data_IF_043089413105
#
_entry.id   IF_043089413105
#
_cell.length_a   1.000
_cell.length_b   1.000
_cell.length_c   1.000
_cell.angle_alpha   90.00
_cell.angle_beta   90.00
_cell.angle_gamma   90.00
#
_symmetry.space_group_name_H-M   'P 1'
#
loop_
_entity.id
_entity.type
_entity.pdbx_description
1 polymer ?
#
# COMPACT_ATOMS: atom_id res chain seq x y z
N UNK A 1 19.92 -15.52 74.69
CA UNK A 1 18.66 -14.91 74.05
C UNK A 1 18.49 -13.59 73.10
N UNK A 2 19.21 -12.66 73.72
CA UNK A 2 19.61 -11.69 72.70
C UNK A 2 20.48 -11.51 71.42
N UNK A 3 21.70 -12.30 71.77
CA UNK A 3 22.24 -12.84 70.81
C UNK A 3 22.20 -13.80 69.75
N UNK A 4 21.33 -14.55 70.25
CA UNK A 4 21.11 -15.60 69.26
C UNK A 4 19.70 -15.23 68.23
N UNK A 5 18.87 -13.70 68.87
CA UNK A 5 17.99 -13.44 67.53
C UNK A 5 18.97 -12.56 66.75
N UNK A 6 19.71 -11.60 66.81
CA UNK A 6 20.99 -11.15 66.71
C UNK A 6 21.24 -11.63 64.99
N UNK A 7 21.50 -12.89 65.25
CA UNK A 7 22.45 -14.15 64.32
C UNK A 7 21.50 -14.45 63.70
N UNK A 8 20.11 -14.45 64.28
CA UNK A 8 19.10 -15.14 62.76
C UNK A 8 18.66 -13.99 62.26
N UNK A 9 18.15 -12.17 62.69
CA UNK A 9 17.94 -11.39 61.82
C UNK A 9 18.85 -11.07 61.19
N UNK A 10 20.38 -11.26 61.04
CA UNK A 10 21.53 -11.49 60.32
C UNK A 10 21.70 -12.04 58.85
N UNK A 11 21.33 -13.75 59.58
CA UNK A 11 20.59 -14.78 58.16
C UNK A 11 19.46 -14.15 57.25
N UNK A 12 18.88 -13.39 57.99
CA UNK A 12 17.69 -12.52 56.89
C UNK A 12 17.94 -11.71 55.75
N UNK A 13 19.34 -11.32 55.97
CA UNK A 13 19.54 -10.54 55.17
C UNK A 13 20.80 -10.83 53.68
N UNK A 14 21.01 -12.25 54.34
CA UNK A 14 21.65 -12.95 52.92
C UNK A 14 20.49 -13.67 52.06
N UNK A 15 19.86 -12.93 51.72
CA UNK A 15 19.08 -13.48 50.68
C UNK A 15 20.20 -13.51 49.13
N UNK A 16 20.06 -14.29 48.56
CA UNK A 16 20.36 -14.53 47.24
C UNK A 16 19.63 -13.40 46.20
N UNK A 17 20.59 -12.59 46.14
CA UNK A 17 20.59 -11.78 44.63
C UNK A 17 19.93 -12.93 43.77
N UNK A 18 20.14 -13.22 43.27
CA UNK A 18 20.36 -14.42 42.10
C UNK A 18 19.10 -15.25 42.12
N UNK A 19 18.57 -15.54 43.19
CA UNK A 19 16.88 -15.90 42.94
C UNK A 19 15.83 -15.47 42.12
N UNK A 20 16.43 -14.09 42.47
CA UNK A 20 14.68 -12.95 41.78
C UNK A 20 15.24 -12.55 40.22
N UNK A 21 16.64 -12.65 39.99
CA UNK A 21 17.04 -12.46 38.89
C UNK A 21 17.23 -13.55 38.08
N UNK A 22 16.19 -14.57 37.79
CA UNK A 22 15.96 -15.41 36.84
C UNK A 22 16.02 -14.82 35.75
N UNK A 23 16.89 -14.79 34.54
CA UNK A 23 17.35 -14.90 33.43
C UNK A 23 15.67 -15.62 32.88
N UNK A 24 15.35 -14.80 31.98
CA UNK A 24 14.03 -15.84 31.00
C UNK A 24 14.63 -16.60 30.12
N UNK A 25 14.53 -17.77 30.50
CA UNK A 25 14.97 -18.63 29.85
C UNK A 25 14.43 -18.78 28.16
N UNK A 26 13.13 -18.40 28.32
CA UNK A 26 12.30 -18.49 26.91
C UNK A 26 12.38 -17.31 26.30
N UNK A 27 13.43 -16.19 26.69
CA UNK A 27 13.83 -15.13 25.76
C UNK A 27 15.10 -15.34 25.20
N UNK A 28 15.65 -14.69 23.72
CA UNK A 28 16.68 -14.77 23.62
C UNK A 28 17.39 -13.79 24.26
N UNK A 29 18.93 -13.81 24.69
CA UNK A 29 19.51 -12.61 24.81
C UNK A 29 19.64 -11.40 24.30
N UNK A 30 19.55 -9.87 24.18
CA UNK A 30 19.53 -9.04 23.06
C UNK A 30 21.10 -9.04 22.74
N UNK A 31 22.01 -9.54 23.33
CA UNK A 31 23.62 -9.44 22.61
C UNK A 31 23.70 -10.78 21.60
N UNK A 32 22.83 -11.73 22.01
CA UNK A 32 23.03 -12.63 20.42
C UNK A 32 22.38 -12.41 19.50
N UNK A 33 21.44 -11.72 19.55
CA UNK A 33 20.67 -11.10 18.56
C UNK A 33 21.25 -10.52 17.53
N UNK A 34 22.41 -9.27 17.63
CA UNK A 34 23.34 -8.54 17.25
C UNK A 34 24.66 -9.00 17.01
N UNK A 35 24.63 -10.70 17.11
CA UNK A 35 25.83 -11.54 16.72
C UNK A 35 25.60 -12.51 15.93
N UNK A 36 24.29 -12.69 16.03
CA UNK A 36 23.76 -13.81 14.89
C UNK A 36 22.72 -13.86 13.77
N UNK A 37 23.06 -13.87 13.02
CA UNK A 37 22.64 -13.28 11.41
C UNK A 37 21.27 -13.99 11.30
N UNK A 38 20.78 -15.06 11.51
CA UNK A 38 19.37 -16.15 11.78
C UNK A 38 18.76 -15.01 13.04
N UNK A 39 18.93 -14.88 14.12
CA UNK A 39 18.19 -14.31 15.07
C UNK A 39 18.06 -12.68 14.77
N UNK A 40 19.46 -11.91 14.54
CA UNK A 40 18.68 -10.23 13.47
C UNK A 40 17.94 -10.57 12.13
N UNK A 41 17.56 -11.60 11.03
CA UNK A 41 17.30 -11.95 10.22
C UNK A 41 15.57 -11.78 10.81
N UNK A 42 15.30 -12.59 11.63
CA UNK A 42 14.31 -12.83 12.44
C UNK A 42 14.02 -11.51 13.13
N UNK A 43 13.99 -10.73 13.64
CA UNK A 43 13.65 -9.59 13.98
C UNK A 43 13.63 -8.81 12.69
N UNK A 44 14.08 -8.64 11.96
CA UNK A 44 13.67 -8.12 10.39
C UNK A 44 12.61 -8.48 10.10
N UNK A 45 12.31 -9.78 10.07
CA UNK A 45 11.10 -10.68 9.72
C UNK A 45 9.82 -10.18 10.77
N UNK A 46 10.16 -9.92 11.89
CA UNK A 46 9.17 -9.27 12.76
C UNK A 46 9.13 -8.06 12.77
N UNK A 47 9.86 -7.49 11.97
CA UNK A 47 9.68 -5.42 11.62
C UNK A 47 8.36 -5.64 10.72
N UNK A 48 8.74 -6.68 9.52
CA UNK A 48 8.48 -6.59 8.87
C UNK A 48 6.65 -7.22 8.64
N UNK A 49 6.24 -8.09 9.53
CA UNK A 49 5.15 -8.50 10.14
C UNK A 49 4.38 -7.47 10.60
N UNK A 50 4.72 -6.54 11.71
CA UNK A 50 4.47 -5.92 12.23
C UNK A 50 4.18 -3.99 11.46
N UNK A 51 4.98 -4.50 10.44
CA UNK A 51 4.64 -2.82 9.40
C UNK A 51 4.19 -3.12 8.17
N UNK A 52 4.21 -4.19 7.76
CA UNK A 52 4.12 -4.12 6.18
C UNK A 52 2.42 -3.55 6.71
N UNK A 53 1.77 -2.75 5.05
CA UNK A 53 0.56 -2.77 4.60
C UNK A 53 -0.32 -4.21 4.32
N UNK A 54 -1.64 -3.78 4.46
CA UNK A 54 -2.71 -5.32 3.89
C UNK A 54 -3.76 -5.38 3.42
N UNK A 55 -4.48 -6.09 3.34
CA UNK A 55 -6.03 -5.89 2.60
C UNK A 55 -6.52 -5.29 4.17
N UNK A 56 -7.14 -3.55 3.67
CA UNK A 56 -8.43 -3.03 4.69
C UNK A 56 -9.42 -2.99 3.62
N UNK A 57 -10.43 -4.16 4.42
CA UNK A 57 -11.61 -4.40 4.12
C UNK A 57 -12.32 -3.21 3.82
N UNK A 58 -12.75 -2.09 4.57
CA UNK A 58 -13.43 -1.00 4.55
C UNK A 58 -12.63 0.40 4.08
N UNK A 59 -11.21 -0.01 3.32
CA UNK A 59 -10.58 1.27 2.80
C UNK A 59 -11.33 2.02 1.72
N UNK A 60 -12.15 1.97 1.00
CA UNK A 60 -12.64 2.54 0.11
C UNK A 60 -14.10 3.31 0.88
N UNK A 61 -14.50 3.08 1.82
CA UNK A 61 -15.72 3.29 2.34
C UNK A 61 -15.41 5.11 2.63
N UNK A 62 -13.54 5.40 2.90
CA UNK A 62 -13.73 6.42 3.28
C UNK A 62 -13.34 7.66 2.16
N UNK A 63 -13.94 7.15 0.66
CA UNK A 63 -13.66 8.42 -0.09
C UNK A 63 -15.07 8.02 -1.15
N UNK A 64 -15.28 8.24 -1.90
CA UNK A 64 -16.24 8.98 -2.84
C UNK A 64 -16.24 7.52 -3.99
N UNK A 65 -15.16 6.62 -4.32
CA UNK A 65 -15.45 5.08 -4.87
C UNK A 65 -16.42 3.79 -4.51
N UNK A 66 -16.56 4.50 -2.95
CA UNK A 66 -17.74 3.15 -2.62
C UNK A 66 -18.57 3.81 -1.46
N UNK A 67 -19.95 3.39 -1.56
CA UNK A 67 -20.58 3.94 -0.56
C UNK A 67 -20.19 3.14 0.74
N UNK A 68 -20.74 4.07 1.90
CA UNK A 68 -20.21 4.17 3.45
C UNK A 68 -21.15 4.82 4.14
N UNK A 69 -21.01 4.87 5.13
CA UNK A 69 -21.55 5.66 6.24
C UNK A 69 -19.92 6.12 7.11
N UNK A 70 -19.06 6.18 6.65
CA UNK A 70 -17.77 7.01 7.32
C UNK A 70 -18.30 8.43 7.49
N UNK A 71 -17.85 8.34 8.97
CA UNK A 71 -17.44 9.97 9.42
C UNK A 71 -16.62 10.68 8.52
N UNK A 72 -15.50 10.03 7.69
CA UNK A 72 -14.47 10.98 6.87
C UNK A 72 -15.55 11.52 5.75
N UNK A 73 -16.70 10.57 4.96
CA UNK A 73 -16.90 10.89 3.83
C UNK A 73 -18.28 12.16 3.80
N UNK A 74 -18.99 12.32 5.40
CA UNK A 74 -19.92 12.87 5.86
C UNK A 74 -19.07 14.44 6.33
N UNK A 75 -17.71 14.04 6.48
CA UNK A 75 -16.88 15.86 7.01
C UNK A 75 -16.63 15.63 8.35
N UNK A 76 -17.14 14.49 9.24
CA UNK A 76 -17.82 14.20 10.82
C UNK A 76 -16.61 14.20 11.59
N UNK A 77 -14.99 14.85 11.30
CA UNK A 77 -14.15 14.18 11.78
C UNK A 77 -13.67 14.84 12.94
N UNK A 78 -13.03 14.17 13.97
CA UNK A 78 -12.53 14.88 15.46
C UNK A 78 -11.49 14.66 15.58
N UNK A 79 -10.74 14.79 16.07
CA UNK A 79 -8.97 14.71 16.70
C UNK A 79 -9.00 13.09 16.82
N UNK A 80 -9.65 11.99 16.95
CA UNK A 80 -9.78 11.00 17.66
C UNK A 80 -10.23 9.67 16.33
N UNK A 81 -10.52 10.88 15.07
CA UNK A 81 -11.38 9.91 14.03
C UNK A 81 -10.27 9.10 13.20
N UNK A 82 -8.71 9.40 13.11
CA UNK A 82 -8.04 8.83 12.54
C UNK A 82 -6.72 9.08 13.77
N UNK A 83 -6.24 7.74 13.90
CA UNK A 83 -4.96 7.41 14.86
C UNK A 83 -4.00 5.82 14.46
N UNK A 84 -3.09 6.51 13.59
CA UNK A 84 -2.41 5.97 12.95
C UNK A 84 -0.89 6.50 13.38
N UNK A 85 -0.36 6.52 14.70
CA UNK A 85 1.00 6.91 15.73
C UNK A 85 1.80 6.19 15.50
N UNK A 86 2.44 5.57 15.00
CA UNK A 86 3.56 4.40 15.00
C UNK A 86 4.66 4.39 15.67
N UNK A 87 4.88 5.07 16.84
CA UNK A 87 5.82 4.97 17.62
C UNK A 87 6.36 4.01 18.10
N UNK A 88 5.44 2.55 18.49
CA UNK A 88 5.83 1.47 18.96
C UNK A 88 6.98 1.12 18.22
N UNK A 89 5.86 0.32 16.52
CA UNK A 89 6.99 0.10 15.80
C UNK A 89 8.32 0.95 15.01
N UNK A 90 8.03 2.60 15.09
CA UNK A 90 9.58 2.88 14.86
C UNK A 90 10.37 2.67 16.46
N UNK A 91 10.11 2.65 17.18
CA UNK A 91 10.67 2.06 18.52
C UNK A 91 11.43 0.85 18.29
N UNK A 92 10.85 -0.48 17.88
CA UNK A 92 11.46 -1.05 17.35
C UNK A 92 12.19 -1.17 16.18
N UNK A 93 11.91 -0.60 15.36
CA UNK A 93 13.15 0.11 14.24
C UNK A 93 14.67 0.54 14.66
N UNK A 94 13.72 1.55 15.50
CA UNK A 94 14.99 2.42 15.95
C UNK A 94 16.30 1.30 17.13
N UNK A 95 15.32 0.08 17.56
CA UNK A 95 16.44 -0.80 18.31
C UNK A 95 17.13 -1.19 17.83
N UNK A 96 16.36 -1.93 16.67
CA UNK A 96 17.44 -2.64 15.09
C UNK A 96 18.86 -1.90 14.81
N UNK A 97 18.34 -0.59 14.71
CA UNK A 97 19.49 0.38 13.69
C UNK A 97 20.49 1.00 14.96
N UNK A 98 20.25 1.10 16.42
CA UNK A 98 20.97 1.40 17.14
C UNK A 98 21.94 0.14 17.25
N UNK A 99 21.34 -1.33 17.27
CA UNK A 99 22.35 -2.46 18.21
C UNK A 99 23.08 -3.00 16.71
N UNK A 100 22.08 -3.33 15.75
CA UNK A 100 23.27 -4.05 14.39
C UNK A 100 24.46 -3.53 14.13
N UNK A 101 25.10 -2.86 14.09
CA UNK A 101 26.42 -2.09 13.90
C UNK A 101 27.22 -2.57 14.97
N UNK A 102 26.66 -2.68 16.30
CA UNK A 102 27.18 -3.67 17.60
C UNK A 102 27.89 -4.68 17.65
N UNK A 103 27.41 -5.32 16.83
CA UNK A 103 27.59 -6.69 16.66
C UNK A 103 28.66 -7.18 15.90
N UNK A 104 28.66 -8.04 15.28
CA UNK A 104 29.38 -9.19 14.73
C UNK A 104 29.53 -9.88 13.36
N UNK A 105 28.37 -9.58 13.32
CA UNK A 105 27.44 -9.97 11.90
C UNK A 105 28.47 -9.60 11.25
N UNK A 106 28.26 -10.28 9.58
CA UNK A 106 29.19 -9.79 8.37
C UNK A 106 28.44 -8.68 8.22
N UNK A 107 29.45 -7.71 7.45
CA UNK A 107 29.29 -6.33 7.06
C UNK A 107 27.77 -6.56 6.10
N UNK A 108 28.25 -7.37 4.86
CA UNK A 108 26.90 -7.28 3.80
C UNK A 108 25.70 -7.78 4.11
N UNK A 109 25.86 -8.78 5.01
CA UNK A 109 24.22 -9.00 5.87
C UNK A 109 23.79 -8.25 6.65
N UNK A 110 24.72 -7.12 7.65
CA UNK A 110 23.89 -5.83 8.26
C UNK A 110 23.44 -4.66 7.23
N UNK A 111 24.16 -4.88 6.37
CA UNK A 111 24.19 -3.51 5.17
C UNK A 111 22.59 -4.42 4.59
N UNK A 112 22.58 -5.19 4.36
CA UNK A 112 21.62 -5.41 3.29
C UNK A 112 19.87 -5.87 4.62
N UNK A 113 20.57 -6.01 5.73
CA UNK A 113 19.27 -5.97 6.87
C UNK A 113 18.71 -4.05 7.04
N UNK A 114 19.81 -3.77 7.43
CA UNK A 114 20.13 -1.86 7.65
C UNK A 114 19.40 -1.28 6.27
N UNK A 115 19.55 -1.69 5.25
CA UNK A 115 18.58 -1.37 4.11
C UNK A 115 16.81 -1.57 3.95
N UNK A 116 16.61 -2.80 4.52
CA UNK A 116 15.47 -3.15 4.55
C UNK A 116 14.35 -2.43 5.63
N UNK A 117 15.44 -2.28 6.88
CA UNK A 117 14.50 -1.61 7.94
C UNK A 117 14.32 -0.23 7.56
N UNK A 118 15.39 0.66 6.93
CA UNK A 118 15.03 1.87 6.72
C UNK A 118 13.97 2.18 5.59
N UNK A 119 13.87 1.50 4.88
CA UNK A 119 12.13 1.20 3.81
C UNK A 119 11.35 1.11 4.81
N UNK A 120 11.39 0.43 5.77
CA UNK A 120 10.16 0.65 7.10
C UNK A 120 9.88 1.70 7.40
N UNK A 121 11.27 2.00 8.20
CA UNK A 121 11.02 3.58 9.01
C UNK A 121 10.48 4.35 8.01
N UNK A 122 10.98 4.84 6.97
CA UNK A 122 10.47 6.08 5.73
C UNK A 122 9.04 5.73 5.54
N UNK A 123 8.33 4.02 5.67
CA UNK A 123 7.41 3.98 4.98
C UNK A 123 6.27 4.53 6.29
N UNK A 124 6.55 4.05 7.55
CA UNK A 124 5.88 4.38 8.66
C UNK A 124 6.30 6.16 8.66
N UNK A 125 6.92 6.58 8.85
CA UNK A 125 7.13 8.43 8.76
C UNK A 125 6.21 8.86 7.30
N UNK A 126 6.19 7.92 6.18
CA UNK A 126 5.52 8.81 5.39
C UNK A 126 3.61 8.26 5.57
N UNK A 127 3.70 7.12 6.00
CA UNK A 127 2.17 7.21 6.33
C UNK A 127 1.60 8.53 7.21
N UNK A 128 2.47 8.69 8.45
CA UNK A 128 1.90 9.56 9.27
C UNK A 128 1.57 10.74 8.80
N UNK A 129 2.97 10.96 8.13
CA UNK A 129 3.04 12.79 7.53
C UNK A 129 2.19 12.64 6.33
N UNK A 130 1.59 11.88 5.39
CA UNK A 130 0.04 12.29 4.65
C UNK A 130 -0.67 12.58 4.97
N UNK A 131 -1.27 12.56 6.61
CA UNK A 131 -2.12 12.46 7.26
C UNK A 131 -2.35 13.41 8.22
N UNK A 132 -0.95 13.79 9.09
CA UNK A 132 -0.74 14.56 9.99
C UNK A 132 0.18 15.54 9.68
N UNK A 133 1.03 16.21 8.52
CA UNK A 133 1.89 16.68 8.13
C UNK A 133 3.00 16.43 9.03
N UNK A 134 4.05 17.26 9.44
CA UNK A 134 4.79 17.50 10.51
C UNK A 134 4.29 16.52 11.54
N UNK A 135 5.42 15.70 12.14
CA UNK A 135 5.37 14.93 13.04
C UNK A 135 6.65 14.71 13.88
N UNK A 136 6.88 14.35 15.08
CA UNK A 136 8.19 14.51 15.91
C UNK A 136 8.90 13.07 15.24
N UNK A 137 10.36 13.45 15.03
CA UNK A 137 11.03 12.53 14.21
C UNK A 137 12.00 11.85 15.76
N UNK A 138 11.77 10.84 15.89
CA UNK A 138 12.34 9.90 16.65
C UNK A 138 13.24 8.50 15.94
N UNK A 139 14.48 9.51 15.85
CA UNK A 139 15.70 8.53 15.17
C UNK A 139 16.97 7.32 15.73
N UNK A 140 16.46 7.86 17.37
CA UNK A 140 16.67 6.33 18.18
C UNK A 140 16.03 5.94 18.89
N UNK A 141 16.21 4.98 19.82
CA UNK A 141 15.39 4.00 20.88
C UNK A 141 15.43 4.97 21.94
N UNK A 142 14.49 5.87 22.17
CA UNK A 142 14.29 6.48 23.54
C UNK A 142 14.15 5.41 24.51
N UNK A 143 15.20 6.02 25.67
CA UNK A 143 15.27 5.35 27.16
C UNK A 143 13.76 6.50 28.24
N UNK A 144 14.29 5.72 29.63
CA UNK A 144 13.53 6.88 30.40
C UNK A 144 14.09 8.07 30.82
N UNK A 145 15.12 8.15 30.46
CA UNK A 145 16.33 9.58 31.14
C UNK A 145 16.09 10.37 29.49
N UNK A 146 15.92 9.29 28.30
CA UNK A 146 15.67 11.00 27.47
C UNK A 146 14.53 11.99 27.85
N UNK A 147 14.51 13.22 26.87
CA UNK A 147 13.56 13.70 26.85
C UNK A 147 12.29 13.13 25.94
N UNK A 148 11.32 12.83 26.62
CA UNK A 148 10.34 12.04 25.93
C UNK A 148 9.38 13.35 25.48
N UNK A 149 9.26 14.53 25.58
CA UNK A 149 8.36 15.95 25.01
C UNK A 149 8.90 16.23 24.01
N UNK A 150 9.07 15.24 22.44
CA UNK A 150 9.58 15.64 21.80
C UNK A 150 8.43 16.58 20.99
N UNK A 151 8.94 17.59 20.43
CA UNK A 151 8.25 18.96 19.59
C UNK A 151 8.02 18.06 18.16
N UNK A 152 6.81 18.55 17.35
CA UNK A 152 6.33 18.21 16.13
C UNK A 152 7.64 19.12 15.02
N UNK A 153 8.46 18.11 14.46
CA UNK A 153 9.08 18.87 13.12
C UNK A 153 8.29 19.40 12.09
N UNK A 154 8.37 20.08 11.59
CA UNK A 154 7.96 20.49 10.16
C UNK A 154 7.98 19.48 9.03
N UNK A 155 7.25 19.70 8.16
CA UNK A 155 6.96 18.37 6.98
C UNK A 155 8.21 18.58 6.19
N UNK A 156 8.52 19.81 5.78
CA UNK A 156 9.83 19.51 5.48
C UNK A 156 11.13 18.35 5.87
N UNK A 157 11.20 18.89 7.08
CA UNK A 157 12.38 18.16 7.81
C UNK A 157 11.97 16.82 7.77
N UNK A 158 10.59 15.99 7.68
CA UNK A 158 10.07 14.32 7.99
C UNK A 158 10.32 13.95 6.80
N UNK A 159 9.92 15.27 5.58
CA UNK A 159 10.43 14.72 3.98
C UNK A 159 11.61 14.24 3.93
N UNK A 160 12.67 15.25 4.14
CA UNK A 160 14.23 14.69 3.89
C UNK A 160 14.35 13.84 5.10
N UNK A 161 14.39 13.10 5.95
CA UNK A 161 14.60 12.32 6.66
C UNK A 161 13.74 11.29 6.07
N UNK A 162 12.78 10.90 5.78
CA UNK A 162 12.31 9.65 4.53
C UNK A 162 13.49 9.51 4.01
N UNK A 163 13.55 10.87 2.78
CA UNK A 163 14.48 10.38 1.76
C UNK A 163 15.46 10.22 2.26
N UNK A 164 16.51 10.60 3.03
CA UNK A 164 17.28 10.19 3.34
C UNK A 164 17.20 8.56 3.93
N UNK A 165 16.38 8.14 4.67
CA UNK A 165 16.45 6.78 4.85
C UNK A 165 16.17 5.98 3.42
N UNK A 166 15.75 6.39 2.37
CA UNK A 166 14.96 5.41 1.26
C UNK A 166 16.78 5.49 0.02
N UNK A 167 17.25 6.44 0.57
CA UNK A 167 18.46 7.04 -0.59
C UNK A 167 19.60 5.57 0.51
N UNK A 168 19.68 5.29 1.67
CA UNK A 168 20.36 4.48 2.90
C UNK A 168 19.88 3.37 1.90
N UNK A 169 19.06 3.06 1.91
CA UNK A 169 17.97 1.37 1.71
C UNK A 169 18.88 0.96 0.37
N UNK A 170 18.50 2.60 -0.88
CA UNK A 170 19.16 1.94 -2.26
C UNK A 170 20.23 1.00 -2.58
N UNK A 171 21.38 1.92 -1.41
CA UNK A 171 22.49 0.73 -1.29
C UNK A 171 23.01 -0.05 -0.84
N UNK A 172 21.95 -0.56 0.19
CA UNK A 172 22.12 -2.16 0.28
C UNK A 172 20.78 -3.34 0.11
N UNK A 173 20.30 -2.77 -0.47
CA UNK A 173 18.93 -3.61 -1.16
C UNK A 173 19.69 -4.48 -2.81
N UNK A 174 19.05 -5.20 -3.30
CA UNK A 174 18.82 -5.89 -4.37
C UNK A 174 17.95 -5.65 -5.13
N UNK A 175 17.92 -5.52 -6.56
CA UNK A 175 17.25 -6.16 -7.91
C UNK A 175 15.94 -6.83 -7.38
N UNK A 176 16.80 -8.08 -7.50
CA UNK A 176 15.92 -9.27 -7.17
C UNK A 176 16.31 -10.21 -5.43
N UNK A 177 15.46 -10.52 -4.85
CA UNK A 177 15.19 -11.68 -4.24
C UNK A 177 15.69 -12.87 -4.63
N UNK A 178 15.84 -14.33 -4.27
CA UNK A 178 15.82 -15.42 -4.57
C UNK A 178 14.94 -16.36 -3.43
N UNK A 179 14.70 -17.46 -3.89
CA UNK A 179 13.76 -18.07 -2.64
C UNK A 179 13.45 -17.62 -1.69
N UNK A 180 13.30 -18.07 -0.49
CA UNK A 180 12.91 -17.75 0.87
C UNK A 180 13.08 -15.89 1.08
N UNK A 181 13.69 -15.65 0.08
CA UNK A 181 13.14 -14.00 0.44
C UNK A 181 12.76 -13.11 -0.54
N UNK A 182 12.14 -14.55 -1.73
CA UNK A 182 11.11 -13.13 -2.23
C UNK A 182 9.69 -12.71 -2.02
N UNK A 183 9.32 -11.24 -2.20
CA UNK A 183 8.65 -10.58 -1.61
C UNK A 183 8.95 -9.36 -0.53
N UNK A 184 10.76 -9.66 -0.23
CA UNK A 184 11.63 -8.63 0.93
C UNK A 184 11.88 -7.50 -0.49
N UNK A 185 11.80 -6.26 0.35
CA UNK A 185 11.93 -4.60 -0.45
C UNK A 185 13.20 -5.27 -0.88
N UNK A 186 13.31 -4.51 -2.32
CA UNK A 186 14.00 -4.10 -3.35
C UNK A 186 14.59 -2.74 -3.47
N UNK A 187 15.80 -2.37 -4.18
CA UNK A 187 15.59 -1.24 -5.36
C UNK A 187 14.46 -0.50 -5.28
N UNK A 188 13.67 -1.39 -6.58
CA UNK A 188 12.39 -0.86 -6.94
C UNK A 188 11.30 -0.29 -5.83
N UNK A 189 11.04 -0.89 -4.60
CA UNK A 189 10.51 -0.34 -3.94
C UNK A 189 11.15 0.94 -2.98
N UNK A 190 12.18 1.15 -3.33
CA UNK A 190 12.74 2.21 -2.06
C UNK A 190 12.67 3.50 -3.04
N UNK A 191 12.87 3.40 -4.35
CA UNK A 191 12.82 4.07 -5.67
C UNK A 191 11.43 4.55 -5.98
N UNK A 192 10.42 3.42 -6.18
CA UNK A 192 9.28 3.62 -5.80
C UNK A 192 8.40 4.84 -4.86
N UNK A 193 8.58 3.87 -3.91
CA UNK A 193 8.26 5.11 -2.64
C UNK A 193 8.84 6.38 -2.62
N UNK A 194 10.16 6.47 -2.95
CA UNK A 194 10.83 8.22 -2.83
C UNK A 194 10.26 8.51 -3.78
N UNK A 195 9.62 8.13 -5.29
CA UNK A 195 9.09 8.84 -5.67
C UNK A 195 7.49 9.47 -5.54
N UNK A 196 6.43 8.33 -5.00
CA UNK A 196 5.29 8.41 -4.58
C UNK A 196 5.50 9.85 -3.29
N UNK A 197 6.38 9.67 -2.65
CA UNK A 197 6.77 10.50 -1.18
C UNK A 197 6.98 11.64 -2.10
N UNK A 198 7.77 11.73 -2.87
CA UNK A 198 8.15 12.95 -3.40
C UNK A 198 6.82 13.90 -4.12
N UNK A 199 6.08 12.90 -4.73
CA UNK A 199 4.97 13.50 -5.35
C UNK A 199 3.62 14.25 -4.72
N UNK A 200 3.54 13.46 -3.47
CA UNK A 200 3.11 13.97 -2.44
C UNK A 200 3.53 15.19 -1.76
N UNK A 201 4.51 15.61 -1.46
CA UNK A 201 5.00 16.89 -1.24
C UNK A 201 4.81 17.66 -2.05
N UNK A 202 4.74 17.71 -3.43
CA UNK A 202 4.52 18.46 -4.22
C UNK A 202 3.77 18.77 -4.47
N UNK A 203 1.98 17.79 -3.79
CA UNK A 203 0.61 18.18 -4.43
C UNK A 203 0.54 19.96 -3.33
N UNK A 204 -1.13 20.08 -3.80
CA UNK A 204 -1.20 21.37 -3.26
C UNK A 204 -1.81 21.44 -1.72
N UNK A 205 -1.71 20.06 -1.31
CA UNK A 205 -1.61 20.17 0.22
C UNK A 205 -0.57 20.35 1.43
N UNK A 206 0.62 20.21 0.69
CA UNK A 206 1.79 20.40 1.34
C UNK A 206 2.51 21.25 0.33
N UNK A 207 2.29 22.06 -1.06
CA UNK A 207 2.72 22.67 -1.56
C UNK A 207 1.89 23.99 -1.76
N UNK A 208 1.06 24.60 -0.90
CA UNK A 208 0.25 25.54 -0.97
C UNK A 208 0.80 27.20 -2.00
N UNK A 209 1.96 26.85 -1.87
CA UNK A 209 2.73 28.18 -2.88
C UNK A 209 3.20 27.58 -4.11
N UNK A 210 2.82 26.50 -4.66
CA UNK A 210 3.12 25.56 -5.79
C UNK A 210 4.51 26.05 -6.36
N UNK A 211 5.64 25.72 -5.18
CA UNK A 211 7.22 25.49 -5.40
C UNK A 211 7.10 25.18 -6.45
N UNK A 212 8.22 25.51 -7.13
CA UNK A 212 8.54 24.78 -8.19
C UNK A 212 9.52 23.37 -8.37
N UNK A 213 10.52 23.98 -7.01
CA UNK A 213 11.49 22.65 -6.85
C UNK A 213 10.97 21.57 -6.52
N UNK A 214 9.43 21.27 -5.84
CA UNK A 214 8.83 20.46 -5.58
C UNK A 214 8.83 19.61 -6.42
N UNK A 215 7.85 20.25 -7.45
CA UNK A 215 7.58 19.28 -8.81
C UNK A 215 8.59 18.67 -9.47
N UNK A 216 9.62 19.61 -9.37
CA UNK A 216 11.36 19.18 -10.08
C UNK A 216 11.66 18.01 -9.48
N UNK A 217 11.57 18.05 -8.19
CA UNK A 217 12.28 17.08 -7.24
C UNK A 217 10.79 15.45 -7.39
N UNK A 218 10.09 15.64 -7.52
CA UNK A 218 9.03 14.48 -8.20
C UNK A 218 8.97 14.45 -9.28
N UNK A 219 9.37 15.40 -10.31
CA UNK A 219 9.47 14.73 -11.66
C UNK A 219 10.86 14.10 -11.63
N UNK A 220 11.89 14.51 -11.36
CA UNK A 220 13.20 13.56 -11.80
C UNK A 220 13.09 12.24 -10.77
N UNK A 221 12.90 12.05 -9.60
CA UNK A 221 12.21 11.05 -8.82
C UNK A 221 11.51 10.11 -9.41
N UNK A 222 10.68 10.13 -10.25
CA UNK A 222 9.60 9.26 -10.82
C UNK A 222 10.06 9.22 -12.17
N UNK A 223 10.53 9.85 -12.83
CA UNK A 223 11.92 9.75 -13.95
C UNK A 223 12.93 8.70 -13.97
N UNK A 224 13.06 9.08 -12.58
CA UNK A 224 14.19 7.64 -12.24
C UNK A 224 14.34 6.29 -11.99
N UNK A 225 12.22 6.82 -11.82
CA UNK A 225 11.82 5.30 -11.31
C UNK A 225 11.47 4.46 -12.72
N UNK A 226 10.69 5.12 -13.42
CA UNK A 226 10.46 4.31 -14.64
C UNK A 226 11.76 4.09 -15.08
N UNK A 227 12.72 4.87 -15.58
CA UNK A 227 14.16 4.16 -16.05
C UNK A 227 14.82 3.07 -15.44
N UNK A 228 14.79 3.37 -14.42
CA UNK A 228 15.41 2.19 -13.05
C UNK A 228 14.79 0.98 -13.71
N UNK A 229 13.48 1.22 -13.01
CA UNK A 229 12.24 -0.18 -13.21
C UNK A 229 12.61 -0.84 -13.76
N UNK A 230 12.32 -0.27 -15.88
CA UNK A 230 12.34 -1.01 -16.68
C UNK A 230 13.38 -1.42 -17.19
N UNK A 231 14.60 -0.92 -17.18
CA UNK A 231 16.08 -1.64 -17.20
C UNK A 231 16.74 -2.77 -16.19
N UNK A 232 15.85 -2.74 -14.86
CA UNK A 232 16.24 -3.99 -14.29
C UNK A 232 14.63 -5.12 -14.40
N UNK A 233 13.79 -5.37 -15.21
CA UNK A 233 13.17 -6.16 -15.85
C UNK A 233 11.28 -6.38 -14.85
N UNK A 234 11.16 -4.54 -14.42
CA UNK A 234 9.91 -4.52 -14.20
C UNK A 234 8.90 -4.01 -15.30
N UNK A 235 7.63 -3.98 -15.39
CA UNK A 235 6.97 -3.61 -16.32
C UNK A 235 5.51 -3.82 -16.01
N UNK A 236 4.50 -3.87 -17.00
CA UNK A 236 3.38 -3.87 -16.74
C UNK A 236 3.20 -5.48 -16.96
N UNK A 237 2.59 -5.81 -16.13
CA UNK A 237 1.85 -7.16 -16.30
C UNK A 237 0.67 -7.61 -17.11
N UNK A 238 0.61 -8.63 -18.21
CA UNK A 238 -0.25 -8.41 -19.58
C UNK A 238 -1.86 -8.18 -19.40
N UNK A 239 -2.05 -9.08 -18.09
CA UNK A 239 -3.91 -9.42 -17.96
C UNK A 239 -4.21 -8.61 -16.60
N UNK A 240 -4.43 -8.04 -16.49
CA UNK A 240 -5.44 -6.49 -15.62
C UNK A 240 -5.76 -7.37 -14.08
N UNK A 241 -6.74 -8.28 -15.17
CA UNK A 241 -7.49 -9.38 -13.85
C UNK A 241 -6.32 -10.14 -13.02
N UNK A 242 -5.29 -10.29 -13.75
CA UNK A 242 -4.54 -11.69 -13.14
C UNK A 242 -3.91 -11.15 -12.35
N UNK A 243 -3.43 -9.78 -12.03
CA UNK A 243 -2.26 -9.25 -11.57
C UNK A 243 -2.27 -9.83 -10.07
N UNK A 244 -3.63 -10.08 -9.21
CA UNK A 244 -3.42 -10.50 -8.01
C UNK A 244 -3.21 -12.00 -7.69
N UNK A 245 -3.71 -12.55 -8.65
CA UNK A 245 -3.18 -14.15 -8.53
C UNK A 245 -1.92 -14.88 -9.29
N UNK A 246 -1.30 -14.32 -10.09
CA UNK A 246 -0.16 -14.40 -10.39
C UNK A 246 1.05 -14.07 -10.16
N UNK A 247 1.28 -14.86 -8.65
CA UNK A 247 1.94 -13.87 -7.54
C UNK A 247 3.35 -13.27 -7.88
N UNK A 248 4.39 -12.30 -7.62
CA UNK A 248 5.22 -11.85 -7.62
C UNK A 248 5.79 -11.35 -9.38
N UNK A 249 4.81 -11.39 -10.12
CA UNK A 249 4.62 -10.83 -11.64
C UNK A 249 5.81 -9.42 -11.79
N UNK A 250 5.92 -9.82 -13.08
CA UNK A 250 7.04 -7.92 -13.00
C UNK A 250 6.27 -6.82 -12.81
N UNK A 251 5.41 -6.82 -12.31
CA UNK A 251 4.70 -5.10 -11.79
C UNK A 251 5.28 -5.02 -10.72
N UNK A 252 4.77 -6.42 -9.85
CA UNK A 252 4.70 -6.26 -8.19
C UNK A 252 5.98 -5.37 -7.74
N UNK A 253 5.75 -4.82 -7.36
CA UNK A 253 7.17 -4.16 -6.84
C UNK A 253 6.95 -3.59 -5.11
N UNK A 254 6.02 -3.62 -4.51
CA UNK A 254 6.09 -3.53 -2.86
C UNK A 254 4.44 -4.26 -2.52
N UNK A 255 4.78 -5.44 -1.49
CA UNK A 255 3.83 -6.87 -1.22
C UNK A 255 4.02 -7.26 0.07
N UNK A 256 2.79 -7.16 0.43
CA UNK A 256 2.67 -8.12 1.96
C UNK A 256 2.18 -9.29 1.37
N UNK A 257 2.91 -10.33 1.64
CA UNK A 257 2.59 -11.73 1.40
C UNK A 257 1.54 -12.20 2.35
N UNK A 258 0.53 -12.97 1.62
CA UNK A 258 -0.19 -14.19 2.77
C UNK A 258 -0.14 -15.15 2.13
N UNK A 259 0.04 -15.98 2.99
CA UNK A 259 -0.72 -17.84 2.38
C UNK A 259 -1.28 -18.23 3.87
N UNK A 260 -2.65 -19.03 3.61
CA UNK A 260 -3.11 -20.02 4.76
C UNK A 260 -2.26 -21.38 4.65
N UNK A 261 -2.35 -21.53 6.31
CA UNK A 261 -3.18 -20.67 7.37
C UNK A 261 -2.38 -19.88 8.22
N UNK A 262 -0.97 -19.80 8.01
CA UNK A 262 -0.08 -18.95 8.55
C UNK A 262 -0.97 -17.08 9.00
N UNK A 263 -1.07 -16.81 7.39
CA UNK A 263 -1.32 -15.18 7.26
C UNK A 263 -2.41 -15.33 6.12
N UNK A 264 -3.73 -14.86 6.63
CA UNK A 264 -4.86 -14.68 5.60
C UNK A 264 -5.87 -13.75 5.97
N UNK A 265 -6.31 -12.90 5.02
CA UNK A 265 -7.21 -12.03 5.23
C UNK A 265 -8.85 -12.14 5.25
N UNK A 266 -9.78 -11.36 4.90
CA UNK A 266 -11.14 -11.77 4.70
C UNK A 266 -11.24 -10.29 3.35
N UNK A 267 -10.96 -10.23 2.33
CA UNK A 267 -10.79 -9.32 1.66
C UNK A 267 -11.99 -10.15 0.35
N UNK A 268 -11.86 -11.39 0.18
CA UNK A 268 -12.85 -12.23 -0.44
C UNK A 268 -14.35 -12.14 0.35
N UNK A 269 -14.83 -12.24 1.19
CA UNK A 269 -15.67 -12.76 2.21
C UNK A 269 -16.39 -11.20 2.20
N UNK A 270 -15.22 -10.20 2.71
CA UNK A 270 -16.16 -8.75 2.50
C UNK A 270 -16.80 -8.44 1.09
N UNK A 271 -16.21 -8.58 0.41
CA UNK A 271 -16.40 -8.00 -1.05
C UNK A 271 -17.63 -8.43 -1.95
N UNK A 272 -17.38 -9.92 -1.26
CA UNK A 272 -18.72 -10.57 -2.25
C UNK A 272 -19.98 -10.31 -1.42
N UNK A 273 -21.05 -10.71 -2.46
CA UNK A 273 -22.85 -10.94 -2.33
C UNK A 273 -22.62 -12.08 -0.31
N UNK A 274 -23.72 -11.65 -0.10
CA UNK A 274 -23.62 -12.61 1.38
C UNK A 274 -23.51 -14.13 1.03
N UNK A 275 -24.46 -14.37 -0.12
CA UNK A 275 -24.49 -16.22 -0.36
C UNK A 275 -23.34 -16.81 -0.87
N UNK A 276 -22.87 -15.67 -1.34
CA UNK A 276 -21.34 -16.37 -1.29
C UNK A 276 -19.80 -16.15 -0.68
N UNK A 277 -20.65 -15.57 0.58
CA UNK A 277 -20.05 -15.67 1.92
C UNK A 277 -20.31 -15.95 3.13
N UNK A 278 -19.84 -16.01 3.93
CA UNK A 278 -20.39 -16.82 5.52
C UNK A 278 -20.65 -15.48 6.11
N UNK A 279 -20.19 -14.87 6.92
CA UNK A 279 -20.36 -13.84 8.37
C UNK A 279 -20.46 -12.16 7.70
N UNK A 280 -19.44 -12.33 6.67
CA UNK A 280 -19.12 -10.53 6.18
C UNK A 280 -19.12 -10.46 4.70
N UNK A 281 -20.25 -9.20 4.17
CA UNK A 281 -20.36 -8.96 3.30
C UNK A 281 -20.59 -7.62 3.04
N UNK A 282 -21.11 -6.67 2.16
CA UNK A 282 -21.34 -5.43 1.26
C UNK A 282 -20.17 -4.51 2.02
N UNK A 283 -18.69 -5.02 2.60
CA UNK A 283 -17.83 -3.98 2.11
C UNK A 283 -17.28 -3.32 0.58
N UNK A 284 -16.82 -2.33 0.26
CA UNK A 284 -16.06 -1.70 -0.82
C UNK A 284 -17.33 -1.98 -1.98
N UNK A 285 -18.55 -1.70 -1.72
CA UNK A 285 -19.77 -1.61 -2.61
C UNK A 285 -19.19 -0.43 -3.25
N UNK A 286 -19.06 -0.33 -4.94
CA UNK A 286 -18.87 0.86 -5.75
C UNK A 286 -19.65 2.21 -6.18
N UNK A 287 -19.58 3.32 -5.53
CA UNK A 287 -20.66 4.33 -6.27
C UNK A 287 -20.44 4.12 -7.44
N UNK A 288 -21.98 4.92 -7.47
CA UNK A 288 -22.21 5.64 -8.92
C UNK A 288 -21.04 6.09 -9.25
N UNK A 289 -20.46 6.91 -9.25
CA UNK A 289 -19.56 7.75 -9.49
C UNK A 289 -18.04 7.04 -9.74
N UNK A 290 -17.83 5.65 -9.56
CA UNK A 290 -16.98 5.24 -9.29
C UNK A 290 -17.40 4.31 -10.88
N UNK A 291 -18.75 3.73 -10.63
CA UNK A 291 -19.04 2.94 -12.02
C UNK A 291 -18.67 4.40 -13.28
N UNK A 292 -19.04 5.00 -13.26
CA UNK A 292 -19.58 6.30 -14.09
C UNK A 292 -17.61 6.82 -14.58
N UNK A 293 -17.06 6.95 -13.96
CA UNK A 293 -15.70 6.60 -14.62
C UNK A 293 -14.99 6.26 -14.89
N UNK A 294 -15.48 4.42 -15.37
CA UNK A 294 -14.61 4.12 -16.60
C UNK A 294 -15.58 4.81 -17.89
N UNK A 295 -14.05 5.11 -18.81
CA UNK A 295 -14.99 5.53 -19.85
C UNK A 295 -15.61 4.29 -21.28
N UNK A 296 -15.76 5.03 -22.08
CA UNK A 296 -16.26 3.95 -23.25
C UNK A 296 -14.90 3.24 -24.02
N UNK A 297 -15.08 2.32 -24.52
CA UNK A 297 -13.50 1.36 -25.30
C UNK A 297 -13.25 2.24 -26.37
N UNK A 298 -14.02 3.25 -26.74
CA UNK A 298 -13.71 4.47 -27.70
C UNK A 298 -12.65 5.19 -27.36
N UNK A 299 -12.48 5.33 -25.45
CA UNK A 299 -11.87 5.99 -25.09
C UNK A 299 -12.80 7.48 -24.63
N UNK A 300 -13.76 7.82 -24.66
CA UNK A 300 -14.81 9.02 -24.50
C UNK A 300 -15.63 8.59 -23.12
N UNK A 301 -15.37 9.73 -22.37
CA UNK A 301 -16.23 9.60 -21.44
C UNK A 301 -17.72 9.36 -21.73
N UNK A 302 -18.49 8.71 -20.76
CA UNK A 302 -19.79 8.24 -20.89
C UNK A 302 -21.00 9.47 -21.66
N UNK A 303 -20.24 10.51 -20.87
CA UNK A 303 -21.21 12.07 -20.87
C UNK A 303 -21.29 12.75 -22.09
N UNK A 304 -20.18 12.01 -23.22
CA UNK A 304 -19.16 12.72 -24.39
C UNK A 304 -20.79 11.93 -25.35
N UNK A 305 -21.01 13.23 -26.31
CA UNK A 305 -22.56 12.99 -27.22
C UNK A 305 -22.09 12.21 -28.07
N UNK A 306 -20.62 11.78 -28.62
CA UNK A 306 -20.09 10.96 -29.32
C UNK A 306 -19.68 9.42 -28.80
N UNK A 307 -19.47 9.52 -27.20
CA UNK A 307 -19.04 8.13 -27.02
C UNK A 307 -19.95 7.04 -27.29
N UNK A 308 -20.97 6.87 -27.52
CA UNK A 308 -22.36 5.47 -27.95
C UNK A 308 -22.56 4.73 -26.30
N UNK A 309 -22.27 5.78 -25.39
CA UNK A 309 -23.38 5.64 -24.28
C UNK A 309 -24.83 5.13 -24.29
N UNK A 310 -25.36 3.96 -23.69
CA UNK A 310 -26.32 3.28 -23.51
C UNK A 310 -26.99 3.50 -22.42
N UNK A 311 -27.16 4.33 -21.43
CA UNK A 311 -28.15 4.13 -19.85
C UNK A 311 -28.84 2.83 -19.62
N UNK A 312 -29.37 1.96 -20.74
CA UNK A 312 -30.43 0.92 -20.28
C UNK A 312 -29.03 -0.19 -20.12
N UNK A 313 -28.45 -0.51 -21.47
CA UNK A 313 -27.39 -1.43 -21.40
C UNK A 313 -25.89 -0.71 -21.06
N UNK A 314 -25.70 -0.11 -19.77
CA UNK A 314 -24.76 0.59 -19.75
C UNK A 314 -23.26 0.35 -19.27
N UNK A 315 -23.39 -1.36 -19.35
CA UNK A 315 -22.45 -2.35 -19.15
C UNK A 315 -21.48 -2.35 -20.40
N UNK A 316 -22.38 -2.57 -21.86
CA UNK A 316 -21.74 -2.49 -23.05
C UNK A 316 -20.60 -1.70 -23.40
N UNK A 317 -19.13 -1.92 -24.28
CA UNK A 317 -18.78 -1.21 -24.52
C UNK A 317 -18.11 -0.28 -23.87
N UNK A 318 -17.52 -0.37 -22.64
CA UNK A 318 -17.04 0.01 -21.79
C UNK A 318 -15.47 -0.59 -21.54
N UNK A 319 -14.64 0.53 -21.17
CA UNK A 319 -13.60 0.16 -20.57
C UNK A 319 -13.20 -0.76 -19.86
N UNK A 320 -12.31 -2.34 -20.77
CA UNK A 320 -12.48 -4.05 -20.02
C UNK A 320 -12.27 -4.19 -18.62
N UNK A 321 -11.23 -3.34 -18.16
CA UNK A 321 -11.32 -3.23 -16.38
C UNK A 321 -12.65 -2.66 -15.45
N UNK A 322 -13.81 -2.28 -16.62
CA UNK A 322 -14.70 -1.98 -15.98
C UNK A 322 -15.14 -3.13 -15.58
N UNK A 323 -15.68 -4.35 -16.51
CA UNK A 323 -16.06 -5.48 -16.09
C UNK A 323 -15.37 -6.85 -15.41
N UNK A 324 -13.66 -6.41 -15.18
CA UNK A 324 -13.13 -7.05 -14.31
C UNK A 324 -12.84 -6.57 -12.66
N UNK A 325 -13.62 -4.88 -12.31
CA UNK A 325 -13.88 -4.36 -11.32
C UNK A 325 -15.34 -4.44 -10.87
N UNK A 326 -15.81 -4.17 -11.33
CA UNK A 326 -17.64 -3.90 -10.97
C UNK A 326 -18.30 -5.48 -11.90
N UNK A 327 -19.13 -5.99 -10.72
CA UNK A 327 -20.30 -6.62 -11.16
C UNK A 327 -21.23 -6.12 -10.86
N UNK A 328 -22.02 -6.19 -11.56
CA UNK A 328 -23.94 -5.29 -12.01
C UNK A 328 -24.71 -6.35 -12.31
N UNK A 329 -25.68 -5.77 -12.61
CA UNK A 329 -27.16 -6.32 -12.09
C UNK A 329 -27.37 -7.72 -13.71
N UNK A 330 -27.11 -9.05 -13.22
CA UNK A 330 -27.05 -9.79 -14.53
C UNK A 330 -25.45 -10.78 -14.88
N UNK A 331 -24.78 -10.23 -14.48
CA UNK A 331 -23.34 -10.27 -15.01
C UNK A 331 -23.17 -11.53 -14.47
N UNK A 332 -21.95 -11.89 -15.29
CA UNK A 332 -22.10 -13.13 -15.95
C UNK A 332 -20.35 -13.17 -14.08
N UNK A 333 -20.92 -13.93 -13.05
CA UNK A 333 -19.69 -14.02 -11.97
C UNK A 333 -19.33 -15.69 -11.28
N UNK A 334 -18.75 -16.16 -11.53
CA UNK A 334 -18.63 -17.57 -11.19
C UNK A 334 -18.27 -17.60 -10.03
N UNK A 335 -18.61 -17.10 -8.91
CA UNK A 335 -18.28 -17.18 -7.59
C UNK A 335 -18.64 -18.63 -7.13
N UNK A 336 -17.47 -19.32 -5.87
CA UNK A 336 -17.14 -20.48 -5.50
C UNK A 336 -17.26 -21.34 -6.72
N UNK A 337 -16.36 -21.13 -7.85
CA UNK A 337 -16.65 -22.25 -8.63
C UNK A 337 -17.60 -22.36 -9.28
N UNK A 338 -18.83 -21.79 -9.49
CA UNK A 338 -20.32 -22.17 -9.62
C UNK A 338 -20.70 -21.51 -11.37
N UNK A 339 -20.33 -22.78 -12.32
CA UNK A 339 -20.09 -22.37 -13.72
C UNK A 339 -21.41 -21.76 -14.11
N UNK A 340 -21.70 -20.60 -15.03
CA UNK A 340 -22.49 -19.51 -15.42
C UNK A 340 -23.66 -18.94 -14.38
N UNK A 341 -23.06 -19.18 -12.65
CA UNK A 341 -23.54 -18.46 -12.48
C UNK A 341 -23.94 -16.69 -12.53
N UNK A 342 -24.77 -15.76 -12.59
CA UNK A 342 -24.89 -15.06 -12.68
C UNK A 342 -25.43 -13.92 -11.39
N UNK A 343 -24.66 -13.07 -11.07
CA UNK A 343 -24.87 -11.85 -10.07
C UNK A 343 -25.90 -11.12 -10.45
N UNK A 344 -27.45 -10.83 -9.27
CA UNK A 344 -28.35 -10.07 -9.49
C UNK A 344 -28.25 -9.33 -8.18
N UNK A 345 -28.47 -8.01 -8.82
CA UNK A 345 -28.38 -7.03 -7.65
C UNK A 345 -29.57 -5.91 -7.81
N UNK A 346 -30.54 -6.41 -8.11
CA UNK A 346 -32.10 -6.18 -8.09
C UNK A 346 -32.25 -6.18 -6.67
N UNK A 347 -33.63 -5.40 -5.99
CA UNK A 347 -34.07 -5.16 -4.59
C UNK A 347 -34.79 -6.95 -4.41
N UNK A 348 -34.90 -7.88 -3.61
CA UNK A 348 -35.19 -8.86 -3.29
C UNK A 348 -34.53 -10.09 -3.92
N UNK A 349 -33.47 -9.70 -4.43
CA UNK A 349 -32.42 -10.64 -5.28
C UNK A 349 -31.56 -11.73 -4.19
N UNK A 350 -31.15 -10.94 -2.87
CA UNK A 350 -30.17 -10.93 -2.22
C UNK A 350 -30.73 -11.11 -0.58
N UNK A 351 -30.50 -11.77 0.03
CA UNK A 351 -30.84 -11.66 1.67
C UNK A 351 -30.27 -10.25 1.98
N UNK A 352 -29.19 -9.69 1.54
CA UNK A 352 -28.54 -8.33 2.29
C UNK A 352 -28.25 -7.73 0.61
N UNK A 353 -29.08 -6.85 0.02
CA UNK A 353 -28.75 -6.52 -1.50
C UNK A 353 -27.66 -5.55 -1.29
N UNK A 354 -27.18 -5.28 -2.80
CA UNK A 354 -25.37 -4.53 -2.35
C UNK A 354 -27.00 -2.69 -1.96
N UNK A 355 -26.16 -2.18 -1.67
CA UNK A 355 -26.63 -0.60 -1.83
C UNK A 355 -27.09 -0.07 -2.82
N UNK A 356 -25.78 -0.04 -3.46
CA UNK A 356 -25.98 0.81 -4.80
C UNK A 356 -25.72 -0.13 -6.14
N UNK A 357 -26.63 -0.91 -5.98
CA UNK A 357 -26.48 -1.92 -7.13
C UNK A 357 -25.23 -2.84 -7.74
N UNK A 358 -24.45 -2.87 -7.07
CA UNK A 358 -23.15 -3.18 -7.94
C UNK A 358 -21.99 -3.40 -6.15
N UNK A 359 -21.02 -4.56 -7.53
CA UNK A 359 -20.54 -5.19 -6.15
C UNK A 359 -18.79 -5.09 -6.60
N UNK A 360 -17.81 -4.74 -6.05
CA UNK A 360 -16.39 -4.80 -6.29
C UNK A 360 -16.25 -6.47 -6.10
N UNK A 361 -15.13 -5.97 -7.95
CA UNK A 361 -14.67 -7.98 -7.97
C UNK A 361 -12.97 -8.02 -8.12
N UNK A 362 -13.04 -6.78 -8.02
CA UNK A 362 -10.91 -6.36 -8.46
C UNK A 362 -10.54 -7.22 -6.99
N UNK A 363 -9.14 -7.90 -7.36
CA UNK A 363 -8.95 -9.34 -6.50
C UNK A 363 -9.82 -10.13 -5.72
N UNK A 364 -10.74 -10.18 -6.76
CA UNK A 364 -11.56 -11.91 -5.79
C UNK A 364 -10.99 -13.14 -6.77
N UNK A 365 -10.75 -13.75 -5.55
CA UNK A 365 -10.78 -14.93 -6.05
C UNK A 365 -11.79 -16.02 -6.23
N UNK A 366 -12.43 -16.27 -7.48
CA UNK A 366 -13.95 -16.94 -7.87
C UNK A 366 -13.50 -18.33 -7.67
N UNK A 367 -12.74 -18.86 -7.56
CA UNK A 367 -13.15 -20.51 -7.29
C UNK A 367 -12.85 -20.60 -5.70
N UNK A 368 -12.67 -19.69 -4.67
CA UNK A 368 -12.75 -19.74 -2.95
C UNK A 368 -14.07 -20.32 -2.91
N UNK A 369 -14.20 -21.42 -2.37
CA UNK A 369 -15.98 -21.41 -1.50
C UNK A 369 -16.00 -20.22 -0.62
N UNK A 370 -17.41 -20.29 0.50
CA UNK A 370 -17.38 -19.27 0.95
C UNK A 370 -16.51 -19.34 2.60
N UNK A 371 -16.23 -20.86 2.79
CA UNK A 371 -15.20 -20.93 4.14
C UNK A 371 -13.98 -20.53 3.53
N UNK A 372 -13.31 -20.36 2.51
CA UNK A 372 -12.21 -20.18 2.03
C UNK A 372 -11.84 -18.22 1.46
N UNK A 373 -13.20 -17.84 1.56
CA UNK A 373 -12.87 -16.56 0.69
C UNK A 373 -13.14 -15.77 2.27
N UNK A 374 -13.15 -16.57 3.61
CA UNK A 374 -12.91 -15.90 5.16
C UNK A 374 -11.34 -16.28 4.89
N UNK A 375 -10.86 -17.15 4.29
CA UNK A 375 -9.34 -17.34 4.65
C UNK A 375 -8.31 -17.37 3.41
N UNK A 376 -8.19 -15.86 2.78
CA UNK A 376 -8.14 -15.47 1.58
C UNK A 376 -6.25 -15.28 1.75
N UNK A 377 -5.68 -15.89 0.60
CA UNK A 377 -3.58 -15.50 0.72
C UNK A 377 -3.52 -15.30 -0.38
N UNK A 378 -4.83 -14.36 -1.05
CA UNK A 378 -4.35 -13.30 -2.15
C UNK A 378 -3.44 -11.92 -1.62
N UNK A 379 -2.01 -11.65 -2.65
CA UNK A 379 -1.14 -10.74 -1.77
C UNK A 379 -1.86 -9.63 -1.87
N UNK A 380 -0.85 -9.03 -0.98
CA UNK A 380 -1.61 -7.53 -0.98
C UNK A 380 -0.64 -6.80 -1.42
N UNK A 381 -0.54 -6.06 -2.90
CA UNK A 381 0.32 -4.99 -3.79
C UNK A 381 0.10 -3.76 -3.25
N UNK A 382 0.89 -2.82 -2.43
CA UNK A 382 1.01 -1.80 -2.17
C UNK A 382 1.56 -0.71 -3.38
N UNK A 383 2.77 -1.21 -3.85
CA UNK A 383 3.34 -0.22 -5.16
C UNK A 383 3.22 -1.51 -6.26
N UNK A 384 2.88 -0.47 -7.86
CA UNK A 384 2.59 -1.46 -8.71
C UNK A 384 3.21 -0.66 -9.67
N UNK A 385 4.02 -1.36 -10.83
CA UNK A 385 4.97 -0.21 -12.14
C UNK A 385 3.75 0.62 -12.57
N UNK A 386 2.45 -0.13 -13.01
CA UNK A 386 1.57 1.11 -13.19
C UNK A 386 1.08 2.46 -12.42
N UNK A 387 1.60 2.13 -10.70
CA UNK A 387 1.39 3.92 -10.28
C UNK A 387 2.79 4.64 -10.85
N UNK A 388 3.68 3.93 -10.53
CA UNK A 388 4.95 4.71 -11.12
C UNK A 388 4.85 5.49 -12.49
N UNK A 389 4.07 4.55 -13.37
CA UNK A 389 4.20 5.25 -14.79
C UNK A 389 3.08 6.48 -14.53
N UNK A 390 1.77 6.25 -13.99
CA UNK A 390 0.81 7.40 -13.91
C UNK A 390 1.48 8.55 -12.67
N UNK A 391 2.39 8.12 -11.88
CA UNK A 391 2.99 9.33 -11.12
C UNK A 391 4.24 10.37 -12.19
N UNK A 392 4.71 9.50 -12.92
CA UNK A 392 5.57 10.30 -13.71
C UNK A 392 4.52 10.93 -14.73
N UNK A 393 3.40 10.87 -15.41
CA UNK A 393 2.68 11.55 -16.48
C UNK A 393 2.38 12.72 -15.32
N UNK A 394 1.57 12.63 -14.43
CA UNK A 394 1.33 13.32 -12.97
C UNK A 394 2.42 14.33 -12.61
N UNK A 395 3.28 14.19 -12.44
CA UNK A 395 4.10 14.97 -11.67
C UNK A 395 4.99 15.91 -13.22
N UNK A 396 4.59 15.52 -14.36
CA UNK A 396 5.15 16.52 -15.68
C UNK A 396 3.96 17.33 -15.33
N UNK A 397 2.86 16.80 -15.67
CA UNK A 397 1.23 17.55 -16.17
C UNK A 397 1.27 18.65 -15.00
N UNK A 398 1.66 18.89 -13.96
CA UNK A 398 1.16 19.64 -12.38
C UNK A 398 2.73 20.33 -11.99
N UNK A 399 3.95 19.96 -12.89
CA UNK A 399 4.76 20.44 -13.17
C UNK A 399 4.81 21.60 -14.22
N UNK A 400 4.35 21.80 -15.07
CA UNK A 400 4.54 21.79 -17.00
C UNK A 400 3.36 22.52 -16.93
N UNK A 401 2.07 22.56 -16.44
CA UNK A 401 0.74 22.56 -17.29
C UNK A 401 0.66 21.96 -18.26
N UNK A 402 1.41 21.39 -18.85
CA UNK A 402 1.38 20.36 -20.15
C UNK A 402 2.21 19.05 -20.38
N UNK A 403 2.00 17.70 -20.71
CA UNK A 403 2.41 17.32 -20.95
C UNK A 403 2.49 16.30 -22.64
N UNK A 404 3.71 16.59 -23.44
CA UNK A 404 3.75 15.86 -24.37
C UNK A 404 3.22 14.79 -25.04
N UNK A 405 3.15 14.14 -26.17
CA UNK A 405 2.42 12.88 -26.42
C UNK A 405 3.76 11.65 -26.15
N UNK A 406 4.81 12.51 -26.55
CA UNK A 406 6.17 11.32 -25.80
C UNK A 406 5.77 10.75 -24.74
N UNK A 407 6.00 11.99 -23.97
CA UNK A 407 5.83 11.35 -22.58
C UNK A 407 4.87 10.59 -22.10
N UNK A 408 3.37 10.86 -22.33
CA UNK A 408 2.32 10.15 -22.62
C UNK A 408 2.46 8.53 -22.76
N UNK A 409 3.21 8.39 -23.99
CA UNK A 409 3.45 7.32 -24.48
C UNK A 409 4.47 6.26 -23.70
N UNK A 410 5.63 7.27 -22.93
CA UNK A 410 6.38 6.12 -22.05
C UNK A 410 5.37 5.73 -20.55
N UNK A 411 4.21 6.73 -20.28
CA UNK A 411 3.53 6.67 -19.08
C UNK A 411 2.69 5.81 -18.92
N UNK A 412 1.51 6.83 -19.33
CA UNK A 412 0.01 6.96 -19.24
C UNK A 412 -0.46 5.79 -20.38
N UNK A 413 0.10 5.93 -21.39
CA UNK A 413 -0.65 5.47 -22.67
C UNK A 413 -0.21 3.87 -22.55
N UNK A 414 0.93 3.40 -21.69
CA UNK A 414 1.73 1.69 -21.39
C UNK A 414 0.38 1.36 -20.87
N UNK A 415 0.08 1.94 -19.69
CA UNK A 415 -1.16 1.17 -19.02
C UNK A 415 -2.29 1.50 -19.48
N UNK A 416 -2.94 2.34 -20.41
CA UNK A 416 -4.38 2.02 -21.52
C UNK A 416 -4.21 1.29 -22.18
N UNK A 417 -3.02 0.86 -22.71
CA UNK A 417 -2.67 -0.17 -24.18
C UNK A 417 -2.14 -1.04 -23.23
N UNK A 418 -2.50 -1.45 -22.34
CA UNK A 418 -1.88 -2.83 -21.68
C UNK A 418 -2.94 -3.84 -22.49
N UNK A 419 -2.13 -5.20 -23.13
CA UNK A 419 -2.52 -6.21 -23.32
C UNK A 419 -3.99 -6.31 -24.15
N UNK A 420 -4.51 -7.01 -22.50
CA UNK A 420 -6.00 -7.26 -22.58
C UNK A 420 -7.19 -5.93 -22.35
N UNK A 421 -6.34 -4.80 -21.84
CA UNK A 421 -6.98 -3.20 -21.75
C UNK A 421 -7.62 -2.76 -23.38
N UNK A 422 -6.23 -2.56 -23.44
CA UNK A 422 -6.16 -2.10 -25.11
C UNK A 422 -6.90 -1.08 -25.59
N UNK A 423 -6.82 0.22 -24.65
CA UNK A 423 -7.70 1.33 -24.67
C UNK A 423 -7.08 2.33 -25.41
N UNK A 424 -8.08 3.23 -26.34
CA UNK A 424 -7.02 4.24 -27.16
C UNK A 424 -6.29 5.16 -26.40
N UNK A 425 -4.64 5.17 -27.23
CA UNK A 425 -3.80 6.26 -26.51
C UNK A 425 -4.53 7.48 -26.70
N UNK A 426 -3.83 8.33 -25.47
CA UNK A 426 -4.57 9.82 -25.06
C UNK A 426 -3.60 10.53 -25.44
N UNK A 427 -3.93 11.28 -26.14
CA UNK A 427 -3.25 12.58 -27.03
C UNK A 427 -3.56 13.56 -27.26
N UNK A 428 -2.92 14.72 -27.08
CA UNK A 428 -3.55 15.99 -27.19
C UNK A 428 -4.15 16.55 -27.89
N UNK A 429 -4.48 15.70 -29.19
CA UNK A 429 -4.95 16.04 -30.40
C UNK A 429 -6.72 15.73 -30.41
N UNK A 430 -6.18 14.49 -29.27
CA UNK A 430 -7.54 13.83 -28.73
C UNK A 430 -8.32 14.78 -27.85
N UNK A 431 -7.42 14.90 -26.88
CA UNK A 431 -8.17 16.08 -25.38
C UNK A 431 -8.66 17.29 -26.33
N UNK A 432 -8.15 17.82 -27.41
CA UNK A 432 -8.70 19.06 -27.95
C UNK A 432 -9.66 19.19 -28.68
N UNK A 433 -9.24 17.90 -29.96
CA UNK A 433 -10.60 17.50 -30.56
C UNK A 433 -12.32 17.22 -29.53
N UNK A 434 -11.86 16.84 -28.25
CA UNK A 434 -13.02 16.19 -28.01
C UNK A 434 -13.09 17.32 -26.39
N UNK A 435 -12.60 18.16 -26.65
CA UNK A 435 -13.07 19.56 -25.61
C UNK A 435 -12.34 18.96 -23.93
N UNK A 436 -11.55 17.47 -23.71
CA UNK A 436 -11.06 16.88 -22.32
C UNK A 436 -10.30 17.63 -22.10
N UNK A 437 -10.34 17.94 -20.32
CA UNK A 437 -9.26 18.53 -19.35
C UNK A 437 -8.14 17.13 -18.98
N UNK A 438 -7.18 17.70 -19.54
CA UNK A 438 -5.98 16.35 -19.72
C UNK A 438 -5.54 16.19 -18.38
N UNK A 439 -6.02 16.94 -17.31
CA UNK A 439 -5.61 16.96 -15.60
C UNK A 439 -6.62 16.16 -15.61
N UNK A 440 -7.92 16.10 -15.87
CA UNK A 440 -9.12 15.28 -15.54
C UNK A 440 -8.55 13.88 -15.73
N UNK A 441 -8.23 13.93 -17.38
CA UNK A 441 -8.16 12.22 -17.94
C UNK A 441 -6.80 11.93 -17.20
N UNK A 442 -5.61 12.32 -16.90
CA UNK A 442 -4.74 11.11 -15.62
C UNK A 442 -5.45 11.11 -15.19
N UNK A 443 -6.04 12.01 -13.75
CA UNK A 443 -6.47 11.51 -12.48
C UNK A 443 -7.61 10.29 -13.18
N UNK A 444 -8.65 10.44 -13.67
CA UNK A 444 -9.46 9.25 -14.44
C UNK A 444 -8.60 8.46 -14.71
N UNK A 445 -7.91 7.81 -15.35
CA UNK A 445 -6.91 6.59 -15.17
C UNK A 445 -6.28 6.25 -14.49
N UNK A 446 -5.88 7.00 -13.43
CA UNK A 446 -5.46 6.87 -12.23
C UNK A 446 -7.00 5.70 -11.05
N UNK A 447 -7.81 6.23 -11.49
CA UNK A 447 -9.35 6.00 -10.65
C UNK A 447 -9.32 4.62 -11.15
N UNK A 448 -9.31 4.34 -12.67
CA UNK A 448 -9.93 3.45 -13.10
C UNK A 448 -8.83 2.01 -13.32
N UNK A 449 -7.26 2.25 -12.77
CA UNK A 449 -6.48 1.64 -12.55
C UNK A 449 -6.56 1.12 -11.25
#
# INVERSE_FOLDING_TARGET
MKHILFLLLLILFAGCSDVLDKANLSAVPEEVVWNDAGYATAYVNKLYRDNLPGWNISVAGDSDEANSTSGILYGQLTSSSIDIWYYNQIRSINIFLDNIDLGTIEEATRKSLKAQVYVLRAWRYFEMVRVYGGVPIIDKAQSLSDDLYVKRNKTSECIDFIINDLENAVTGLPWQWTNNDIGRFTKATALALKARVLLYYASPQFNPDNLRERWDAAYNANKSAVDELSKNGYGLYDSYENIWFDEMNKEVIFVQRYEEPGLYHYWDAATRPLAESQNISGCNIPSLEMVESYPMINGKGIHDPESGYDPVIYWENRDPRFKTTIAYNGCLWELSGKTGRKQWTYVGAEVQPSASGFYCRKAINTSYTPYFAERSSTDWIELRYAEVLLNYAEAIYERDDKIENEDLNISLNLVRQRVNTNMPALTNELTQAHGLDMRTEIRRERTVE
#
